data_IF_845892966875
#
_entry.id   IF_845892966875
#
_cell.length_a   1.000
_cell.length_b   1.000
_cell.length_c   1.000
_cell.angle_alpha   90.00
_cell.angle_beta   90.00
_cell.angle_gamma   90.00
#
_symmetry.space_group_name_H-M   'P 1'
#
loop_
_entity.id
_entity.type
_entity.pdbx_description
1 polymer ?
#
# COMPACT_ATOMS: atom_id res chain seq x y z
N UNK A 1 -3.53 -5.38 8.72
CA UNK A 1 -3.24 -4.61 7.92
C UNK A 1 -4.04 -2.90 8.63
N UNK A 2 -3.41 -1.88 8.46
CA UNK A 2 -3.45 -0.76 9.29
C UNK A 2 -2.16 0.04 9.62
N UNK A 3 -1.20 -0.58 9.28
CA UNK A 3 -0.04 0.07 10.07
C UNK A 3 0.72 0.91 8.88
N UNK A 4 2.04 1.68 9.24
CA UNK A 4 2.38 2.64 8.07
C UNK A 4 3.28 1.94 7.06
N UNK A 5 2.95 2.69 6.28
CA UNK A 5 4.13 1.97 5.31
C UNK A 5 5.17 3.02 4.97
N UNK A 6 6.58 2.51 4.78
CA UNK A 6 7.30 3.22 5.10
C UNK A 6 7.79 4.20 4.05
N UNK A 7 7.19 3.42 2.81
CA UNK A 7 7.78 4.01 1.02
C UNK A 7 9.52 3.79 0.66
N UNK A 8 9.73 3.12 1.19
CA UNK A 8 11.28 2.63 2.03
C UNK A 8 12.13 2.69 0.41
N UNK A 9 11.42 1.62 -0.66
CA UNK A 9 11.91 2.18 -2.05
C UNK A 9 11.29 3.64 -3.05
N UNK A 10 11.00 4.46 -2.10
CA UNK A 10 10.40 5.52 -3.07
C UNK A 10 9.21 5.33 -3.96
N UNK A 11 8.44 4.86 -4.58
CA UNK A 11 8.02 3.82 -5.49
C UNK A 11 6.62 4.74 -5.38
N UNK A 12 6.05 5.04 -4.71
CA UNK A 12 4.74 6.07 -4.09
C UNK A 12 4.95 7.34 -4.07
N UNK A 13 4.61 8.36 -4.74
CA UNK A 13 4.73 9.90 -4.95
C UNK A 13 4.77 10.09 -3.10
N UNK A 14 5.79 11.17 -2.81
CA UNK A 14 6.35 11.81 -1.24
C UNK A 14 5.98 12.88 -1.34
N UNK A 15 5.47 13.66 -0.03
CA UNK A 15 5.11 14.98 -0.36
C UNK A 15 5.72 15.49 1.71
N UNK A 16 5.56 16.63 1.82
CA UNK A 16 6.09 16.86 3.47
C UNK A 16 4.20 16.65 3.57
N UNK A 17 4.13 15.84 5.24
CA UNK A 17 3.63 15.77 5.59
C UNK A 17 2.35 14.45 4.81
N UNK A 18 2.57 13.77 3.51
CA UNK A 18 1.75 12.84 3.79
C UNK A 18 2.49 11.01 4.31
N UNK A 19 1.93 10.87 4.73
CA UNK A 19 1.67 9.49 5.21
C UNK A 19 0.75 8.37 4.65
N UNK A 20 1.70 7.30 4.54
CA UNK A 20 1.05 5.80 3.67
C UNK A 20 1.11 4.62 4.86
N UNK A 21 -0.25 4.24 4.35
CA UNK A 21 -0.42 2.82 5.41
C UNK A 21 -0.86 2.33 4.58
N UNK A 22 -0.62 0.55 4.87
CA UNK A 22 -0.81 -0.35 4.11
C UNK A 22 -2.36 -1.50 4.66
N UNK A 23 -2.74 -2.45 3.89
CA UNK A 23 -4.04 -3.27 4.06
C UNK A 23 -3.40 -4.32 3.60
N UNK A 24 -3.96 -5.84 3.80
CA UNK A 24 -3.55 -6.76 3.30
C UNK A 24 -5.12 -6.72 2.69
N UNK A 25 -5.24 -7.13 1.27
CA UNK A 25 -6.64 -7.36 0.54
C UNK A 25 -7.10 -9.18 0.30
N UNK A 26 -8.07 -9.58 0.07
CA UNK A 26 -8.06 -10.95 -0.30
C UNK A 26 -7.95 -11.64 0.75
N UNK A 27 -7.84 -11.22 1.97
CA UNK A 27 -7.43 -12.49 3.31
C UNK A 27 -8.47 -13.21 3.49
N UNK A 28 -8.67 -14.07 2.90
CA UNK A 28 -9.35 -15.24 3.75
C UNK A 28 -9.48 -16.56 4.12
N UNK A 29 -7.98 -15.90 5.69
CA UNK A 29 -7.65 -16.79 6.59
C UNK A 29 -6.49 -17.85 5.89
N UNK A 30 -5.44 -18.22 6.76
CA UNK A 30 -4.23 -18.84 6.34
C UNK A 30 -2.58 -17.85 6.12
N UNK A 31 -1.76 -17.84 5.11
CA UNK A 31 -1.21 -17.36 4.65
C UNK A 31 -1.34 -16.41 3.67
N UNK A 32 -0.95 -15.19 4.45
CA UNK A 32 -0.88 -13.45 4.09
C UNK A 32 -0.38 -14.04 2.29
N UNK A 33 -1.63 -13.76 1.40
CA UNK A 33 -1.23 -13.29 -0.23
C UNK A 33 0.26 -12.49 -0.15
N UNK A 34 -0.01 -12.11 -1.65
CA UNK A 34 0.91 -10.67 -1.88
C UNK A 34 0.62 -9.67 -2.04
N UNK A 35 -0.89 -10.04 -1.98
CA UNK A 35 -1.79 -8.45 -2.88
C UNK A 35 -1.86 -7.41 -1.23
N UNK A 36 -1.77 -6.21 -1.53
CA UNK A 36 -1.74 -5.26 -0.22
C UNK A 36 -2.58 -4.28 -1.53
N UNK A 37 -3.27 -3.31 -0.43
CA UNK A 37 -4.02 -1.91 -0.99
C UNK A 37 -2.98 -0.24 0.10
N UNK A 38 -2.32 0.05 -0.50
CA UNK A 38 -1.41 1.74 0.11
C UNK A 38 -1.86 2.46 0.44
N UNK A 39 -2.58 3.34 0.95
CA UNK A 39 -3.34 4.38 0.84
C UNK A 39 -2.64 5.31 1.90
N UNK A 40 -2.88 6.68 1.43
CA UNK A 40 -2.82 7.81 1.94
C UNK A 40 -3.39 8.53 2.62
N UNK A 41 -2.52 9.38 3.82
CA UNK A 41 -3.88 10.27 4.83
C UNK A 41 -4.67 11.65 3.75
N UNK A 42 -4.60 11.41 2.75
CA UNK A 42 -4.68 12.38 1.67
C UNK A 42 -6.05 12.10 0.48
N UNK A 43 -5.93 10.87 0.08
CA UNK A 43 -6.58 10.20 -0.56
C UNK A 43 -6.09 9.39 -1.29
N UNK A 44 -5.16 9.43 -1.68
CA UNK A 44 -4.41 8.37 -2.75
C UNK A 44 -4.98 7.30 -2.73
N UNK A 45 -4.84 6.44 -3.17
CA UNK A 45 -5.20 4.43 -3.31
C UNK A 45 -4.26 4.03 -4.16
N UNK A 46 -3.40 3.22 -4.09
CA UNK A 46 -2.63 1.82 -4.53
C UNK A 46 -2.87 0.73 -4.10
N UNK A 47 -2.58 0.29 -5.37
CA UNK A 47 -2.69 -1.21 -5.17
C UNK A 47 -1.61 -2.07 -5.96
N UNK A 48 -0.80 -3.07 -5.07
CA UNK A 48 -0.18 -4.23 -5.45
C UNK A 48 -0.56 -5.43 -4.91
N UNK A 49 -0.16 -6.70 -6.24
CA UNK A 49 -0.25 -7.63 -6.57
C UNK A 49 0.82 -8.44 -6.22
N UNK A 50 2.52 -8.07 -6.18
CA UNK A 50 3.52 -8.89 -6.33
C UNK A 50 4.57 -8.30 -5.14
N UNK A 51 3.35 -8.19 -3.99
CA UNK A 51 4.33 -7.75 -2.67
C UNK A 51 5.18 -6.86 -2.53
N UNK A 52 4.75 -4.94 -3.07
CA UNK A 52 4.84 -3.97 -3.21
C UNK A 52 6.50 -3.69 -4.00
N UNK A 53 6.60 -4.78 -5.09
CA UNK A 53 7.50 -4.69 -6.49
C UNK A 53 6.95 -3.73 -7.42
N UNK A 54 5.55 -3.57 -7.55
CA UNK A 54 4.77 -2.36 -8.27
C UNK A 54 3.52 -1.95 -7.79
N UNK A 55 3.39 -0.67 -8.40
CA UNK A 55 1.63 -0.11 -7.86
C UNK A 55 1.08 0.44 -9.11
N UNK A 56 0.05 0.22 -8.65
CA UNK A 56 -1.03 0.77 -9.92
C UNK A 56 -1.78 1.75 -8.39
N UNK A 57 -2.20 2.86 -9.17
CA UNK A 57 -2.66 3.66 -8.80
C UNK A 57 -4.68 3.58 -9.12
N UNK A 58 -5.27 3.39 -7.90
CA UNK A 58 -6.82 3.35 -8.36
C UNK A 58 -7.25 4.23 -8.03
N UNK A 59 -7.19 5.51 -7.31
CA UNK A 59 -7.50 6.79 -7.00
C UNK A 59 -6.67 7.56 -6.77
#
# INVERSE_FOLDING_TARGET
GGDRFGNREGLLPDDPGRVWYECDVNYAGGYRGPERIVFSNEGLIYYTDDHYESFTRLY
#
